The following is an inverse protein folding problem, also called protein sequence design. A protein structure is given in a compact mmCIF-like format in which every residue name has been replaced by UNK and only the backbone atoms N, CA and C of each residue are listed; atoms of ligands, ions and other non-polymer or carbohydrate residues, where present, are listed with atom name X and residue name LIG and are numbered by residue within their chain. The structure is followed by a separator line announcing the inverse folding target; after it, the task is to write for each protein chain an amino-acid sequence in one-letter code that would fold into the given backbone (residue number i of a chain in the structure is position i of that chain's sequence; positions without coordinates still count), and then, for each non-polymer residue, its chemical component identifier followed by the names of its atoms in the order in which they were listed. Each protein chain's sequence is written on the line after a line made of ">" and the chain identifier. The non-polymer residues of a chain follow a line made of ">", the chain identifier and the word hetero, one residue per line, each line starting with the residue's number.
data_IF_502491661729
#
_entry.id   IF_502491661729
#
_cell.length_a   1.000
_cell.length_b   1.000
_cell.length_c   1.000
_cell.angle_alpha   90.00
_cell.angle_beta   90.00
_cell.angle_gamma   90.00
#
_symmetry.space_group_name_H-M   'P 1'
#
loop_
_entity.id
_entity.type
_entity.pdbx_description
1 polymer ?
#
# COMPACT_ATOMS: atom_id res chain seq x y z
N UNK A 1 5.95 -12.71 -20.25
CA UNK A 1 6.79 -13.85 -19.59
C UNK A 1 8.18 -13.42 -19.12
N UNK A 2 8.19 -11.93 -18.54
CA UNK A 2 9.36 -11.53 -18.01
C UNK A 2 8.51 -11.05 -16.48
N UNK A 3 9.11 -11.85 -15.53
CA UNK A 3 9.74 -11.17 -14.00
C UNK A 3 9.87 -11.91 -12.79
N UNK A 4 9.57 -13.46 -12.80
CA UNK A 4 10.27 -14.02 -11.72
C UNK A 4 12.20 -14.45 -11.63
N UNK A 5 12.20 -14.89 -12.92
CA UNK A 5 13.61 -15.23 -13.01
C UNK A 5 14.70 -14.46 -13.06
N UNK A 6 14.73 -13.08 -13.46
CA UNK A 6 15.19 -12.23 -13.14
C UNK A 6 15.50 -11.36 -11.97
N UNK A 7 14.44 -11.19 -10.81
CA UNK A 7 14.72 -10.83 -9.39
C UNK A 7 15.47 -12.13 -8.78
N UNK A 8 14.95 -13.20 -9.03
CA UNK A 8 16.10 -14.38 -8.28
C UNK A 8 17.37 -14.59 -8.78
N UNK A 9 17.26 -14.06 -10.48
CA UNK A 9 18.85 -14.02 -10.61
C UNK A 9 20.03 -12.65 -9.92
N UNK A 10 18.98 -11.62 -10.21
CA UNK A 10 19.63 -10.21 -9.48
C UNK A 10 19.59 -10.48 -7.68
N UNK A 11 18.90 -11.28 -7.33
CA UNK A 11 19.07 -11.62 -5.93
C UNK A 11 20.35 -12.93 -5.58
N UNK A 12 20.06 -13.54 -6.21
CA UNK A 12 21.33 -14.80 -5.99
C UNK A 12 23.04 -13.74 -6.41
N UNK A 13 23.16 -13.14 -7.54
CA UNK A 13 24.38 -12.36 -7.64
C UNK A 13 24.03 -11.64 -6.65
N UNK A 14 23.52 -10.38 -6.28
CA UNK A 14 23.65 -10.36 -4.52
C UNK A 14 24.33 -11.21 -3.69
N UNK A 15 23.88 -11.93 -3.32
CA UNK A 15 24.28 -12.47 -2.18
C UNK A 15 25.46 -12.76 -2.15
N UNK A 16 26.25 -13.19 -3.23
CA UNK A 16 27.57 -13.61 -4.18
C UNK A 16 28.50 -12.67 -3.75
N UNK A 17 27.98 -11.38 -4.32
CA UNK A 17 28.71 -9.71 -4.01
C UNK A 17 29.01 -9.81 -2.78
N UNK A 18 28.14 -9.62 -1.97
CA UNK A 18 27.95 -9.56 -0.44
C UNK A 18 29.02 -10.55 0.26
N UNK A 19 29.00 -11.62 -0.06
CA UNK A 19 29.55 -12.84 0.31
C UNK A 19 31.12 -13.11 0.50
N UNK A 20 31.38 -12.10 -0.98
CA UNK A 20 32.79 -12.69 -1.44
C UNK A 20 33.46 -10.88 -1.83
N UNK A 21 32.92 -10.35 -1.24
CA UNK A 21 33.23 -8.93 -0.88
C UNK A 21 33.59 -8.20 -3.13
N UNK A 22 33.90 -7.41 -2.48
CA UNK A 22 34.41 -6.25 -4.48
C UNK A 22 35.59 -7.14 -5.13
N UNK A 23 34.88 -7.96 -5.97
CA UNK A 23 35.99 -8.59 -6.91
C UNK A 23 36.68 -7.65 -8.00
N UNK A 24 37.44 -7.36 -8.44
CA UNK A 24 38.51 -6.42 -8.88
C UNK A 24 38.32 -6.43 -10.44
N UNK A 25 37.09 -7.22 -10.80
CA UNK A 25 37.04 -7.61 -12.44
C UNK A 25 36.13 -6.34 -12.98
N UNK A 26 35.35 -5.49 -12.16
CA UNK A 26 34.35 -4.59 -12.97
C UNK A 26 34.73 -3.27 -12.47
N UNK A 27 34.01 -2.32 -13.10
CA UNK A 27 34.13 -0.96 -13.20
C UNK A 27 33.53 -0.80 -11.88
N UNK A 28 33.70 -0.85 -10.73
CA UNK A 28 33.11 -1.33 -9.50
C UNK A 28 32.31 -0.11 -8.79
N UNK A 29 32.66 1.19 -8.95
CA UNK A 29 32.12 2.01 -8.69
C UNK A 29 30.47 2.46 -9.28
N UNK A 30 30.63 2.31 -10.75
CA UNK A 30 29.40 2.40 -12.13
C UNK A 30 28.68 1.11 -11.98
N UNK A 31 29.10 -0.10 -11.66
CA UNK A 31 28.43 -1.32 -11.43
C UNK A 31 27.52 -1.33 -10.01
N UNK A 32 27.89 -1.31 -8.85
CA UNK A 32 27.64 -1.04 -7.69
C UNK A 32 26.29 -0.54 -7.87
N UNK A 33 26.38 1.02 -8.65
CA UNK A 33 24.88 2.18 -7.97
C UNK A 33 24.41 1.32 -8.85
N UNK A 34 24.14 0.78 -10.04
CA UNK A 34 22.64 -0.29 -10.63
C UNK A 34 22.55 -1.04 -10.09
N UNK A 35 23.61 -2.20 -9.50
CA UNK A 35 23.07 -3.31 -9.02
C UNK A 35 23.14 -3.13 -7.72
N UNK A 36 23.16 -2.49 -6.74
CA UNK A 36 22.05 -2.25 -5.43
C UNK A 36 21.01 -1.73 -6.00
N UNK A 37 20.45 -0.85 -6.74
CA UNK A 37 19.44 -0.33 -7.43
C UNK A 37 18.50 -1.42 -7.56
N UNK A 38 19.11 -2.10 -8.72
CA UNK A 38 18.37 -3.56 -8.92
C UNK A 38 18.05 -4.77 -7.76
N UNK A 39 19.18 -4.78 -7.10
CA UNK A 39 18.93 -5.63 -5.92
C UNK A 39 17.56 -5.12 -4.75
N UNK A 40 17.94 -3.86 -4.53
CA UNK A 40 17.11 -3.54 -3.47
C UNK A 40 16.15 -3.31 -3.72
N UNK A 41 15.80 -2.93 -5.09
CA UNK A 41 14.40 -2.63 -5.76
C UNK A 41 13.67 -3.87 -5.85
N UNK A 42 14.76 -5.40 -6.23
CA UNK A 42 14.43 -6.85 -6.39
C UNK A 42 13.23 -7.21 -4.86
N UNK A 43 14.49 -6.50 -3.16
CA UNK A 43 14.10 -7.26 -2.09
C UNK A 43 12.64 -6.19 -1.55
N UNK A 44 12.29 -5.23 -2.34
CA UNK A 44 11.34 -4.28 -2.01
C UNK A 44 9.99 -5.44 -2.72
N UNK A 45 10.08 -5.42 -4.10
CA UNK A 45 8.68 -6.12 -5.00
C UNK A 45 8.40 -7.50 -4.35
N UNK A 46 9.54 -8.14 -3.45
CA UNK A 46 9.13 -9.22 -3.12
C UNK A 46 8.80 -9.62 -1.61
N UNK A 47 8.90 -8.09 -0.90
CA UNK A 47 8.90 -8.09 0.20
C UNK A 47 9.46 -8.37 1.35
N UNK A 48 10.97 -8.12 1.10
CA UNK A 48 11.57 -8.54 2.29
C UNK A 48 12.18 -7.76 2.62
N UNK A 49 11.90 -6.74 3.50
CA UNK A 49 11.79 -5.77 4.14
C UNK A 49 12.90 -5.54 4.86
N UNK A 50 12.91 -6.23 6.07
CA UNK A 50 13.93 -5.89 7.18
C UNK A 50 15.08 -6.56 6.55
N UNK A 51 15.28 -7.66 5.32
CA UNK A 51 16.62 -7.95 4.79
C UNK A 51 17.17 -6.81 3.82
N UNK A 52 15.88 -6.28 3.07
CA UNK A 52 16.69 -4.68 2.59
C UNK A 52 17.02 -3.42 3.14
N UNK A 53 16.59 -3.54 4.77
CA UNK A 53 17.34 -2.76 5.72
C UNK A 53 18.65 -2.87 6.26
N UNK A 54 18.65 -4.44 6.53
CA UNK A 54 20.01 -4.95 6.86
C UNK A 54 21.06 -4.88 5.74
N UNK A 55 20.84 -4.85 4.77
CA UNK A 55 21.78 -4.90 3.36
C UNK A 55 22.11 -3.05 3.39
N UNK A 56 21.33 -2.43 3.43
CA UNK A 56 21.57 -0.59 3.28
C UNK A 56 22.11 -0.22 4.74
N UNK A 57 21.80 -0.73 6.34
CA UNK A 57 22.70 -0.62 7.35
C UNK A 57 23.91 -1.22 6.93
N UNK A 58 24.12 -1.97 6.63
CA UNK A 58 25.34 -2.75 6.40
C UNK A 58 26.15 -1.88 5.18
N UNK A 59 25.83 -1.24 3.95
CA UNK A 59 25.98 -0.91 2.84
C UNK A 59 26.65 0.55 3.45
N UNK A 60 25.68 1.64 4.64
CA UNK A 60 26.18 2.60 5.52
C UNK A 60 27.20 2.28 6.42
N UNK A 61 27.42 1.15 7.37
CA UNK A 61 28.42 0.99 7.76
C UNK A 61 29.57 0.59 7.52
N UNK A 62 29.90 -0.17 6.60
CA UNK A 62 31.18 -0.68 5.68
C UNK A 62 32.06 0.44 5.32
N UNK A 63 33.28 0.58 5.67
CA UNK A 63 34.20 1.07 4.98
C UNK A 63 34.49 0.82 4.08
N UNK A 64 33.92 -0.35 3.14
CA UNK A 64 34.69 -0.65 2.11
C UNK A 64 34.11 0.02 0.80
N UNK A 65 33.39 0.73 1.11
CA UNK A 65 32.55 1.84 0.18
C UNK A 65 33.25 3.63 0.94
N UNK A 66 34.34 3.93 0.24
CA UNK A 66 34.68 5.34 0.90
C UNK A 66 33.98 5.65 1.65
N UNK A 67 34.12 6.26 2.89
CA UNK A 67 33.10 6.46 3.43
C UNK A 67 32.65 7.88 3.40
N UNK A 68 31.33 7.53 3.63
CA UNK A 68 30.15 8.39 3.51
C UNK A 68 29.42 7.95 2.40
N UNK A 69 28.73 6.91 1.51
CA UNK A 69 27.03 6.71 1.38
C UNK A 69 25.71 7.24 2.48
N UNK A 70 26.33 7.85 3.72
CA UNK A 70 25.46 8.43 4.40
C UNK A 70 25.35 10.15 4.15
N UNK A 71 24.34 10.78 4.01
CA UNK A 71 23.84 11.66 4.50
C UNK A 71 24.46 13.15 4.30
N UNK A 72 25.78 13.60 3.57
CA UNK A 72 25.96 15.14 3.42
C UNK A 72 26.14 15.06 2.21
N UNK A 73 24.92 15.27 1.55
CA UNK A 73 25.79 16.84 0.45
C UNK A 73 26.46 16.62 -0.79
N UNK A 74 26.34 15.22 -1.14
CA UNK A 74 27.52 14.45 -1.96
C UNK A 74 26.81 14.83 -3.72
N UNK A 75 26.91 15.56 -4.87
CA UNK A 75 26.85 15.30 -5.75
C UNK A 75 27.49 13.77 -6.27
N UNK A 76 26.89 12.95 -5.86
CA UNK A 76 27.08 11.46 -5.91
C UNK A 76 25.76 10.72 -6.80
N UNK A 77 26.47 9.91 -7.49
CA UNK A 77 25.97 9.46 -8.83
C UNK A 77 25.10 8.50 -8.62
N UNK A 78 24.68 7.88 -7.17
CA UNK A 78 23.84 6.84 -6.70
C UNK A 78 22.43 7.05 -6.23
N UNK A 79 21.98 7.90 -7.09
CA UNK A 79 20.32 8.68 -6.81
C UNK A 79 19.26 7.56 -6.80
N UNK A 80 19.11 6.26 -7.40
CA UNK A 80 18.73 5.40 -7.47
C UNK A 80 18.31 4.49 -6.49
N UNK A 81 19.44 4.39 -6.08
CA UNK A 81 19.56 3.91 -4.21
C UNK A 81 18.60 4.55 -3.38
N UNK A 82 18.89 5.74 -2.97
CA UNK A 82 18.41 7.14 -2.43
C UNK A 82 17.01 6.81 -2.34
N UNK A 83 16.39 7.04 -3.68
CA UNK A 83 14.96 6.97 -3.77
C UNK A 83 14.36 5.04 -3.75
N UNK A 84 15.01 4.04 -3.89
CA UNK A 84 14.68 2.84 -3.11
C UNK A 84 14.55 2.98 -1.45
N UNK A 85 15.70 3.61 -1.18
CA UNK A 85 15.29 3.54 0.71
C UNK A 85 14.41 4.55 1.14
N UNK A 86 14.07 5.55 0.51
CA UNK A 86 12.61 6.48 0.23
C UNK A 86 11.39 5.47 0.34
N UNK A 87 11.73 4.71 -1.03
CA UNK A 87 10.52 3.58 -1.17
C UNK A 87 10.35 2.50 -0.09
N UNK A 88 11.41 2.03 0.58
CA UNK A 88 11.70 1.52 1.84
C UNK A 88 11.07 2.03 3.19
N UNK A 89 10.62 3.36 3.06
CA UNK A 89 10.33 3.80 4.50
C UNK A 89 9.17 4.09 4.27
N UNK A 90 8.34 4.20 2.96
CA UNK A 90 7.62 4.31 2.34
C UNK A 90 6.24 2.42 3.01
N UNK A 91 7.21 1.61 2.14
CA UNK A 91 6.81 0.21 2.56
C UNK A 91 6.67 0.20 4.21
N UNK A 92 7.47 0.62 5.19
CA UNK A 92 7.68 0.58 6.44
C UNK A 92 6.70 1.48 7.08
N UNK A 93 5.55 2.65 6.58
CA UNK A 93 5.15 3.05 7.34
C UNK A 93 5.62 5.14 7.86
N UNK A 94 7.02 4.58 7.41
CA UNK A 94 7.79 6.28 7.47
C UNK A 94 7.59 7.17 6.83
N UNK A 95 6.50 7.40 6.34
CA UNK A 95 5.97 8.28 5.17
C UNK A 95 6.63 9.98 5.57
N UNK A 96 6.50 10.33 6.32
CA UNK A 96 7.40 11.72 6.59
C UNK A 96 8.31 11.64 6.35
N UNK A 97 9.33 10.78 6.72
CA UNK A 97 10.77 10.64 6.57
C UNK A 97 11.13 10.57 5.26
N UNK A 98 10.40 9.50 4.56
CA UNK A 98 10.12 9.23 2.53
C UNK A 98 10.20 10.60 2.40
N UNK A 99 9.21 11.19 2.52
CA UNK A 99 8.80 12.67 1.85
C UNK A 99 9.92 13.49 2.27
N UNK A 100 10.32 13.90 3.35
CA UNK A 100 11.63 14.95 3.66
C UNK A 100 12.87 14.54 3.04
N UNK A 101 13.11 13.33 2.87
CA UNK A 101 14.56 12.81 2.11
C UNK A 101 14.45 13.03 0.29
N UNK A 102 12.86 12.77 0.09
CA UNK A 102 12.40 13.17 -1.97
C UNK A 102 12.92 14.23 -1.73
N UNK A 103 12.06 15.21 -1.02
CA UNK A 103 12.37 16.56 -1.09
C UNK A 103 13.53 17.27 -1.27
N UNK A 104 14.33 16.71 0.11
CA UNK A 104 15.81 17.34 -0.01
C UNK A 104 16.44 16.55 -0.96
N UNK A 105 16.06 15.31 -1.52
CA UNK A 105 16.80 14.88 -3.08
C UNK A 105 16.78 15.96 -4.18
N UNK A 106 15.23 16.13 -4.39
CA UNK A 106 14.85 17.12 -5.58
C UNK A 106 14.98 18.43 -5.55
N UNK A 107 15.56 19.09 -4.64
CA UNK A 107 15.86 20.36 -4.13
C UNK A 107 17.75 20.81 -4.05
N UNK A 108 18.39 18.94 -4.37
CA UNK A 108 20.08 19.71 -4.21
C UNK A 108 20.66 18.72 -5.10
N UNK A 109 20.07 17.75 -5.60
CA UNK A 109 20.01 16.88 -7.15
C UNK A 109 20.17 17.21 -8.23
N UNK A 110 20.44 16.66 -8.94
CA UNK A 110 20.41 16.86 -10.79
C UNK A 110 19.72 15.20 -10.64
N UNK A 111 18.54 15.50 -11.24
CA UNK A 111 17.85 14.17 -11.01
C UNK A 111 17.69 13.90 -12.96
N UNK A 112 17.48 12.73 -13.56
CA UNK A 112 17.02 12.72 -14.72
C UNK A 112 15.52 12.54 -14.69
N UNK A 113 14.54 12.77 -15.98
CA UNK A 113 13.24 13.23 -15.67
C UNK A 113 12.87 11.58 -15.14
N UNK A 114 12.77 10.70 -15.69
CA UNK A 114 12.41 9.31 -14.72
C UNK A 114 12.51 9.38 -13.46
N UNK A 115 13.77 9.58 -12.95
CA UNK A 115 14.16 9.75 -11.48
C UNK A 115 13.40 11.43 -10.87
N UNK A 116 12.77 12.13 -11.29
CA UNK A 116 12.03 13.32 -10.80
C UNK A 116 10.75 13.19 -10.83
N UNK A 117 9.83 11.92 -12.12
CA UNK A 117 8.70 11.06 -11.76
C UNK A 117 8.48 10.28 -10.95
N UNK A 118 9.53 9.43 -10.19
CA UNK A 118 9.59 8.68 -9.63
C UNK A 118 9.51 8.96 -8.28
N UNK A 119 10.18 10.24 -7.69
CA UNK A 119 10.08 11.20 -6.27
C UNK A 119 9.19 11.55 -6.62
N UNK A 120 8.14 12.14 -7.28
CA UNK A 120 7.18 12.76 -7.27
C UNK A 120 6.26 11.91 -7.32
N UNK A 121 5.98 10.69 -7.52
CA UNK A 121 5.05 9.75 -7.41
C UNK A 121 4.76 9.37 -6.03
N UNK A 122 6.07 9.09 -4.98
CA UNK A 122 6.36 8.38 -4.12
C UNK A 122 6.07 9.57 -3.20
N UNK A 123 6.78 10.78 -3.53
CA UNK A 123 5.81 11.74 -2.37
C UNK A 123 4.03 12.13 -2.63
N UNK A 124 3.37 11.77 -3.55
CA UNK A 124 2.48 11.74 -3.60
C UNK A 124 1.84 10.62 -2.68
N UNK A 125 2.04 9.14 -2.81
CA UNK A 125 1.82 8.34 -2.46
C UNK A 125 2.09 8.53 -1.39
N UNK A 126 3.09 8.86 -0.58
CA UNK A 126 2.78 8.64 1.01
C UNK A 126 2.21 9.69 1.60
N UNK A 127 1.99 10.91 0.97
CA UNK A 127 0.94 12.30 1.60
C UNK A 127 -0.62 11.50 1.24
N UNK A 128 -0.45 10.73 0.11
CA UNK A 128 -2.15 9.68 -0.20
C UNK A 128 -2.65 8.53 1.11
N UNK A 129 -1.44 8.33 1.79
CA UNK A 129 -1.70 7.43 2.98
C UNK A 129 -1.27 8.28 3.84
N UNK A 130 -0.95 9.49 4.31
CA UNK A 130 -0.87 10.48 5.84
C UNK A 130 -2.53 11.00 5.43
N UNK A 131 -3.14 10.94 3.93
CA UNK A 131 -4.62 11.86 4.45
C UNK A 131 -4.66 13.18 4.53
N UNK A 132 -3.64 13.76 4.09
CA UNK A 132 -4.31 15.51 4.30
C UNK A 132 -4.44 16.30 2.61
N UNK A 133 -5.35 17.06 2.89
CA UNK A 133 -5.71 17.27 1.52
C UNK A 133 -5.80 16.25 0.48
N UNK A 134 -6.62 15.18 0.61
CA UNK A 134 -7.14 14.27 -0.60
C UNK A 134 -7.48 14.79 -2.22
N UNK A 135 -8.01 15.88 -1.61
CA UNK A 135 -8.71 16.73 -3.31
C UNK A 135 -7.36 17.52 -4.14
N UNK A 136 -6.61 17.99 -3.17
CA UNK A 136 -5.32 18.13 -3.90
C UNK A 136 -4.43 17.75 -4.42
N UNK A 137 -3.75 16.02 -3.93
CA UNK A 137 -3.50 15.03 -3.92
C UNK A 137 -4.01 14.48 -5.29
N UNK A 138 -5.42 13.77 -5.35
CA UNK A 138 -6.14 13.50 -6.40
C UNK A 138 -5.72 14.64 -7.54
N UNK A 139 -6.45 16.03 -7.35
CA UNK A 139 -5.27 16.83 -8.67
C UNK A 139 -3.91 16.59 -9.38
N UNK A 140 -2.99 16.03 -8.13
CA UNK A 140 -1.47 15.90 -8.79
C UNK A 140 -1.39 15.10 -9.36
N UNK A 141 -2.31 13.49 -8.44
CA UNK A 141 -1.75 12.52 -9.40
C UNK A 141 -2.29 12.30 -10.62
N UNK A 142 -3.53 12.91 -11.01
CA UNK A 142 -4.69 13.29 -12.35
C UNK A 142 -3.37 14.04 -13.17
N UNK A 143 -2.51 15.37 -13.04
CA UNK A 143 -1.12 16.09 -13.60
C UNK A 143 -0.11 15.36 -14.07
N UNK A 144 0.06 14.57 -12.82
CA UNK A 144 1.30 13.13 -13.05
C UNK A 144 1.23 12.15 -14.21
N UNK A 145 -0.23 11.88 -14.32
CA UNK A 145 -0.79 10.70 -14.94
C UNK A 145 -1.14 11.57 -15.98
N UNK A 146 -1.07 12.69 -16.62
CA UNK A 146 -1.23 12.89 -17.95
C UNK A 146 0.09 13.09 -18.40
N UNK A 147 1.24 13.38 -17.69
CA UNK A 147 2.83 14.11 -18.09
C UNK A 147 3.31 13.65 -17.85
N UNK A 148 3.93 11.88 -17.31
CA UNK A 148 4.44 11.31 -17.10
C UNK A 148 4.40 10.75 -18.67
N UNK A 149 5.78 10.06 -18.98
CA UNK A 149 6.29 9.68 -20.54
C UNK A 149 6.34 7.66 -19.96
N UNK A 150 6.40 7.99 -18.56
CA UNK A 150 6.54 6.26 -18.09
C UNK A 150 4.93 5.90 -17.87
N UNK A 151 4.85 4.61 -18.78
CA UNK A 151 3.69 3.71 -18.56
C UNK A 151 3.35 3.64 -17.02
N UNK A 152 4.51 3.30 -16.23
CA UNK A 152 4.30 2.76 -15.23
C UNK A 152 3.45 3.81 -13.93
N UNK A 153 4.21 5.19 -14.27
CA UNK A 153 3.47 6.33 -13.63
C UNK A 153 2.43 6.98 -14.11
N UNK A 154 1.71 6.96 -15.39
CA UNK A 154 1.03 7.28 -16.27
C UNK A 154 -0.09 6.59 -15.01
N UNK A 155 -0.30 5.30 -15.49
CA UNK A 155 -1.22 3.97 -14.78
C UNK A 155 -1.58 4.16 -13.13
N UNK A 156 -0.01 4.19 -12.48
CA UNK A 156 -0.09 4.43 -11.36
C UNK A 156 -0.80 5.23 -10.40
N UNK A 157 -0.53 6.69 -11.33
CA UNK A 157 -1.16 7.80 -10.50
C UNK A 157 -2.29 7.53 -11.41
N UNK A 158 -3.36 7.26 -12.18
CA UNK A 158 -3.75 7.57 -12.20
C UNK A 158 -4.83 6.00 -11.32
N UNK A 159 -4.73 5.31 -11.34
CA UNK A 159 -5.82 4.61 -10.23
C UNK A 159 -5.40 4.94 -8.86
N UNK A 160 -4.49 5.71 -8.22
CA UNK A 160 -4.12 6.41 -7.49
C UNK A 160 -5.15 7.64 -6.66
N UNK A 161 -5.23 8.36 -8.20
CA UNK A 161 -6.60 9.37 -8.19
C UNK A 161 -8.09 8.88 -8.22
N UNK A 162 -8.00 7.91 -8.79
CA UNK A 162 -9.77 7.39 -8.41
C UNK A 162 -9.81 6.20 -7.22
N UNK A 163 -8.77 5.86 -6.22
CA UNK A 163 -9.02 5.38 -5.09
C UNK A 163 -9.49 6.26 -4.26
N UNK A 164 -8.97 7.34 -4.55
CA UNK A 164 -8.97 9.01 -3.81
C UNK A 164 -10.50 9.10 -3.88
N UNK A 165 -10.88 9.33 -5.31
CA UNK A 165 -12.03 9.52 -5.53
C UNK A 165 -13.50 8.41 -4.98
N UNK A 166 -13.25 7.56 -4.82
CA UNK A 166 -13.83 6.04 -4.13
C UNK A 166 -13.90 6.33 -3.03
N UNK A 167 -12.34 6.68 -2.47
CA UNK A 167 -12.71 7.41 -0.50
C UNK A 167 -13.38 8.08 -0.80
N UNK A 168 -13.83 8.94 -1.21
CA UNK A 168 -14.18 10.34 -0.74
C UNK A 168 -15.35 10.50 -1.64
N UNK A 169 -16.03 9.09 -1.75
CA UNK A 169 -17.67 9.06 -2.48
C UNK A 169 -17.79 10.30 -3.63
N UNK A 170 -17.16 10.49 -4.67
CA UNK A 170 -17.24 11.43 -5.66
C UNK A 170 -18.86 10.91 -6.47
N UNK A 171 -19.32 11.63 -7.14
CA UNK A 171 -19.95 11.74 -7.80
C UNK A 171 -19.66 11.13 -9.08
N UNK A 172 -20.43 10.58 -10.40
CA UNK A 172 -20.35 9.45 -11.24
C UNK A 172 -18.78 8.22 -11.50
N UNK A 173 -18.64 8.39 -10.48
CA UNK A 173 -17.64 6.97 -10.32
C UNK A 173 -17.61 5.64 -11.36
N UNK A 174 -19.21 5.33 -12.07
CA UNK A 174 -19.33 4.40 -12.90
C UNK A 174 -18.57 5.20 -14.32
N UNK A 175 -18.91 6.31 -14.66
CA UNK A 175 -18.42 6.87 -15.75
C UNK A 175 -16.69 7.00 -15.93
N UNK A 176 -16.67 7.50 -14.66
CA UNK A 176 -15.13 7.78 -14.35
C UNK A 176 -13.75 6.35 -14.29
N UNK A 177 -14.87 5.18 -13.99
CA UNK A 177 -14.53 3.83 -14.29
C UNK A 177 -13.83 3.73 -15.50
N UNK A 178 -14.70 3.45 -16.55
CA UNK A 178 -14.54 3.26 -17.91
C UNK A 178 -13.85 4.26 -18.38
N UNK A 179 -13.69 5.37 -18.14
CA UNK A 179 -12.49 6.59 -18.69
C UNK A 179 -11.52 5.87 -17.92
N UNK A 180 -11.10 5.68 -16.91
CA UNK A 180 -9.83 4.49 -16.56
C UNK A 180 -9.37 3.24 -16.89
N UNK A 181 -10.31 2.32 -16.85
CA UNK A 181 -10.15 1.71 -18.11
C UNK A 181 -9.89 1.09 -19.20
N UNK A 182 -10.60 1.89 -19.95
CA UNK A 182 -10.65 2.51 -21.38
C UNK A 182 -8.92 2.99 -21.48
N UNK A 183 -8.46 3.99 -20.77
CA UNK A 183 -7.06 4.36 -20.70
C UNK A 183 -6.28 3.56 -20.32
N UNK A 184 -6.07 2.62 -19.32
CA UNK A 184 -5.57 1.79 -19.07
C UNK A 184 -5.16 1.01 -20.22
N UNK A 185 -6.51 0.26 -20.68
CA UNK A 185 -5.94 -0.99 -21.84
C UNK A 185 -5.75 -0.06 -22.87
N UNK A 186 -5.52 0.85 -23.46
CA UNK A 186 -5.03 1.98 -24.41
C UNK A 186 -3.22 1.80 -24.32
N UNK A 187 -3.02 1.55 -23.11
CA UNK A 187 -1.56 1.95 -22.86
C UNK A 187 -0.83 0.62 -22.79
N UNK A 188 -1.56 -0.51 -23.49
CA UNK A 188 -1.03 -1.88 -23.44
C UNK A 188 -0.14 -2.32 -22.31
N UNK A 189 -0.32 -2.15 -20.57
CA UNK A 189 0.66 -2.29 -19.62
C UNK A 189 1.24 -3.51 -19.63
N UNK A 190 2.34 -4.11 -19.39
CA UNK A 190 2.35 -5.21 -18.90
C UNK A 190 1.59 -5.63 -17.88
N UNK A 191 2.27 -7.39 -17.28
CA UNK A 191 1.25 -7.71 -16.53
C UNK A 191 1.05 -7.06 -14.78
N UNK A 192 2.51 -6.87 -14.43
CA UNK A 192 1.96 -6.68 -13.16
C UNK A 192 1.87 -4.88 -12.75
N UNK A 193 2.01 -4.36 -14.09
CA UNK A 193 1.40 -3.01 -13.69
C UNK A 193 -0.49 -3.35 -13.66
N UNK A 194 -0.58 -3.99 -14.60
CA UNK A 194 -2.32 -4.82 -14.38
C UNK A 194 -2.98 -5.07 -13.03
N UNK A 195 -2.04 -6.16 -12.77
CA UNK A 195 -2.57 -6.43 -11.51
C UNK A 195 -2.53 -5.22 -9.93
N UNK A 196 -1.98 -4.30 -10.22
CA UNK A 196 -2.08 -3.57 -9.44
C UNK A 196 -3.18 -2.22 -9.44
N UNK A 197 -3.61 -2.22 -11.00
CA UNK A 197 -4.86 -1.13 -11.25
C UNK A 197 -5.92 -2.38 -10.97
N UNK A 198 -6.05 -3.77 -11.41
CA UNK A 198 -7.10 -4.59 -11.10
C UNK A 198 -7.52 -4.56 -9.56
N UNK A 199 -6.58 -4.57 -8.28
CA UNK A 199 -6.92 -4.21 -6.84
C UNK A 199 -8.13 -3.60 -7.18
N UNK A 200 -7.79 -2.27 -7.34
CA UNK A 200 -8.87 -0.94 -7.79
C UNK A 200 -10.23 -1.26 -8.04
N UNK A 201 -10.37 -2.30 -9.19
CA UNK A 201 -11.09 -3.05 -10.20
C UNK A 201 -11.98 -3.75 -9.05
N UNK A 202 -11.27 -4.27 -8.36
CA UNK A 202 -12.57 -5.13 -7.57
C UNK A 202 -12.49 -4.63 -6.07
N UNK A 203 -12.45 -3.21 -5.94
CA UNK A 203 -12.39 -2.49 -4.72
C UNK A 203 -13.93 -1.83 -5.17
N UNK A 204 -14.21 -0.88 -6.61
CA UNK A 204 -14.62 -0.52 -7.08
C UNK A 204 -16.23 -1.56 -7.61
N UNK A 205 -15.83 -3.13 -8.05
CA UNK A 205 -16.73 -3.47 -7.88
C UNK A 205 -17.57 -3.79 -6.94
N UNK A 206 -17.07 -4.29 -5.87
CA UNK A 206 -17.16 -4.50 -4.01
C UNK A 206 -18.38 -3.45 -3.92
N UNK A 207 -17.51 -2.17 -3.90
CA UNK A 207 -17.98 -1.18 -3.13
C UNK A 207 -19.05 -0.36 -3.54
N UNK A 208 -18.62 -0.04 -4.99
CA UNK A 208 -19.66 1.18 -5.47
C UNK A 208 -20.67 0.46 -6.59
N UNK A 209 -20.69 -0.79 -6.91
CA UNK A 209 -21.48 -1.70 -7.72
C UNK A 209 -22.29 -2.57 -7.08
N UNK A 210 -21.38 -2.88 -5.56
CA UNK A 210 -22.37 -4.02 -5.13
C UNK A 210 -22.48 -5.50 -5.92
N UNK A 211 -21.18 -5.90 -6.90
CA UNK A 211 -21.29 -6.79 -7.39
C UNK A 211 -20.20 -7.33 -6.80
N UNK A 212 -20.54 -7.98 -5.98
CA UNK A 212 -19.71 -9.10 -4.93
C UNK A 212 -19.05 -10.54 -5.75
N UNK A 213 -19.79 -10.78 -7.10
CA UNK A 213 -19.77 -11.80 -7.64
C UNK A 213 -18.68 -11.80 -8.59
N UNK A 214 -18.19 -10.69 -9.31
CA UNK A 214 -17.59 -10.32 -10.32
C UNK A 214 -16.32 -9.95 -9.38
N UNK A 215 -16.21 -8.81 -8.55
CA UNK A 215 -15.01 -8.63 -7.52
C UNK A 215 -14.29 -10.44 -6.88
N UNK A 216 -15.26 -11.37 -6.39
CA UNK A 216 -14.72 -12.63 -6.45
C UNK A 216 -13.99 -13.13 -7.57
N UNK A 217 -14.31 -13.08 -8.34
CA UNK A 217 -13.75 -14.00 -9.81
C UNK A 217 -12.82 -13.37 -10.24
N UNK A 218 -12.72 -11.75 -10.13
CA UNK A 218 -11.31 -11.13 -10.67
C UNK A 218 -10.43 -11.57 -9.50
N UNK A 219 -10.73 -11.29 -8.29
CA UNK A 219 -9.87 -11.54 -7.18
C UNK A 219 -9.17 -12.74 -7.17
N UNK A 220 -10.11 -13.88 -7.02
CA UNK A 220 -9.87 -15.45 -7.08
C UNK A 220 -8.72 -15.55 -7.97
N UNK A 221 -9.05 -14.75 -9.29
CA UNK A 221 -8.37 -15.24 -10.52
C UNK A 221 -6.41 -14.74 -10.31
N UNK A 222 -7.01 -13.59 -9.93
CA UNK A 222 -5.78 -12.39 -9.66
C UNK A 222 -4.89 -13.43 -8.31
N UNK A 223 -4.72 -13.48 -7.31
CA UNK A 223 -4.54 -14.45 -5.96
C UNK A 223 -4.08 -15.84 -6.76
N UNK A 224 -4.32 -16.63 -7.65
CA UNK A 224 -3.75 -17.92 -8.27
C UNK A 224 -2.91 -17.44 -9.34
N UNK A 225 -2.71 -16.38 -9.82
CA UNK A 225 -1.46 -15.90 -10.95
C UNK A 225 -0.25 -15.38 -9.62
N UNK A 226 -0.67 -14.67 -8.86
CA UNK A 226 0.23 -13.83 -7.87
C UNK A 226 1.07 -15.01 -6.62
N UNK A 227 0.53 -16.00 -6.61
CA UNK A 227 0.86 -16.99 -5.88
C UNK A 227 2.03 -17.52 -6.28
N UNK A 228 2.21 -17.83 -7.56
CA UNK A 228 3.32 -18.50 -8.29
C UNK A 228 4.28 -17.39 -8.25
N UNK A 229 4.26 -16.08 -8.54
CA UNK A 229 5.44 -14.56 -8.39
C UNK A 229 5.64 -14.17 -7.04
N UNK A 230 5.48 -15.07 -5.98
CA UNK A 230 5.86 -14.11 -4.59
C UNK A 230 5.97 -12.79 -4.40
N UNK A 231 5.13 -11.97 -5.49
CA UNK A 231 5.16 -10.24 -5.65
C UNK A 231 4.74 -9.91 -4.26
N UNK A 232 4.65 -8.85 -3.89
CA UNK A 232 4.31 -8.29 -2.66
C UNK A 232 2.42 -8.20 -2.39
N UNK A 233 2.07 -7.87 -3.78
CA UNK A 233 0.84 -7.08 -3.94
C UNK A 233 0.12 -8.39 -3.50
N UNK A 234 0.15 -9.72 -3.69
CA UNK A 234 -0.59 -10.80 -2.75
C UNK A 234 -1.49 -10.79 -1.71
N UNK A 235 -0.55 -10.18 -0.81
CA UNK A 235 -1.11 -9.83 0.67
C UNK A 235 -1.97 -8.90 0.15
N UNK A 236 -1.71 -7.95 -0.02
CA UNK A 236 -2.87 -6.90 -0.59
C UNK A 236 -4.06 -7.29 -1.19
N UNK A 237 -3.70 -8.23 -2.40
CA UNK A 237 -5.47 -9.09 -2.82
C UNK A 237 -5.62 -9.93 -1.49
N UNK A 238 -4.98 -11.30 -0.46
CA UNK A 238 -4.89 -11.33 0.42
C UNK A 238 -6.05 -10.72 1.58
N UNK A 239 -5.77 -9.48 1.58
CA UNK A 239 -6.55 -8.44 2.79
C UNK A 239 -7.67 -8.19 1.88
N UNK A 240 -8.01 -7.93 0.81
CA UNK A 240 -8.96 -7.50 -0.13
C UNK A 240 -9.95 -9.20 0.17
N UNK A 241 -9.89 -9.63 -0.16
CA UNK A 241 -10.53 -11.08 -0.31
C UNK A 241 -10.56 -11.58 1.07
N UNK A 242 -9.96 -11.32 2.16
CA UNK A 242 -10.80 -10.93 3.71
C UNK A 242 -12.09 -10.27 3.99
N UNK A 243 -11.57 -8.97 3.21
CA UNK A 243 -13.25 -7.72 3.37
C UNK A 243 -13.73 -8.69 2.47
N UNK A 244 -14.14 -9.17 1.11
CA UNK A 244 -15.11 -9.69 0.56
C UNK A 244 -15.94 -10.95 0.91
N UNK A 245 -14.86 -11.62 1.84
CA UNK A 245 -15.78 -12.70 2.31
C UNK A 245 -16.59 -11.85 4.03
N UNK A 246 -15.95 -11.44 4.47
CA UNK A 246 -16.79 -11.17 5.85
C UNK A 246 -17.75 -10.33 5.07
N UNK A 247 -17.82 -9.22 3.85
CA UNK A 247 -18.99 -8.67 3.51
C UNK A 247 -20.51 -9.79 3.43
N UNK A 248 -19.45 -10.27 2.50
CA UNK A 248 -20.58 -11.59 2.07
C UNK A 248 -21.06 -12.10 3.32
N UNK A 249 -20.45 -12.43 4.35
CA UNK A 249 -20.84 -13.13 5.45
C UNK A 249 -21.87 -12.57 6.36
N UNK A 250 -21.36 -11.35 6.07
CA UNK A 250 -22.46 -9.79 7.56
C UNK A 250 -23.86 -9.78 6.24
N UNK A 251 -23.95 -9.99 5.03
CA UNK A 251 -24.86 -9.90 4.23
C UNK A 251 -25.79 -11.52 4.66
N UNK A 252 -25.09 -12.50 4.54
CA UNK A 252 -25.65 -14.01 4.41
C UNK A 252 -24.65 -14.65 5.50
N UNK A 253 -24.95 -15.17 6.82
CA UNK A 253 -23.83 -15.79 7.61
C UNK A 253 -24.32 -17.12 6.93
N UNK A 254 -22.77 -17.15 7.32
CA UNK A 254 -22.25 -18.78 5.95
C UNK A 254 -20.80 -19.02 6.63
N UNK A 255 -21.05 -20.24 7.51
CA UNK A 255 -19.35 -21.04 7.85
C UNK A 255 -18.72 -21.11 6.61
N UNK A 256 -19.00 -21.08 5.11
CA UNK A 256 -18.07 -21.11 4.43
C UNK A 256 -17.56 -19.58 3.92
N UNK A 257 -18.24 -18.32 4.42
CA UNK A 257 -17.39 -17.07 4.39
C UNK A 257 -17.23 -16.90 4.94
N UNK A 258 -17.36 -17.07 6.36
CA UNK A 258 -16.58 -16.81 7.56
C UNK A 258 -15.11 -17.94 7.49
N UNK A 259 -15.27 -18.87 6.92
CA UNK A 259 -13.90 -19.44 7.16
C UNK A 259 -12.74 -18.81 6.06
N UNK A 260 -13.68 -18.65 4.75
CA UNK A 260 -12.97 -18.24 3.74
C UNK A 260 -11.92 -16.62 4.39
N UNK A 261 -13.22 -15.25 5.02
CA UNK A 261 -12.39 -14.06 5.08
C UNK A 261 -11.73 -14.27 6.68
N UNK A 262 -11.58 -15.75 7.23
CA UNK A 262 -10.60 -15.67 8.41
C UNK A 262 -9.38 -16.36 7.72
N UNK A 263 -9.49 -16.98 6.91
CA UNK A 263 -8.00 -17.95 6.44
C UNK A 263 -7.46 -16.43 5.49
N UNK A 264 -8.10 -15.49 4.77
CA UNK A 264 -7.24 -14.95 3.86
C UNK A 264 -6.78 -13.72 4.92
N UNK A 265 -7.63 -13.53 6.05
CA UNK A 265 -6.68 -11.91 7.25
C UNK A 265 -5.59 -13.02 7.69
N UNK A 266 -5.66 -14.33 8.18
CA UNK A 266 -4.57 -14.86 8.57
C UNK A 266 -3.17 -15.07 7.83
N UNK A 267 -3.62 -15.03 6.35
CA UNK A 267 -2.51 -14.90 5.12
C UNK A 267 -1.78 -13.54 5.59
N UNK A 268 -2.68 -12.47 5.44
CA UNK A 268 -2.22 -11.06 5.47
C UNK A 268 -1.92 -10.67 6.65
N UNK A 269 -2.05 -11.24 7.62
CA UNK A 269 -1.46 -10.60 9.18
C UNK A 269 0.02 -11.36 9.19
N UNK A 270 0.27 -12.84 8.69
CA UNK A 270 1.28 -13.61 8.52
C UNK A 270 2.25 -13.18 8.06
N UNK A 271 2.25 -12.59 6.67
CA UNK A 271 3.12 -11.76 5.75
C UNK A 271 3.66 -10.51 6.43
N UNK A 272 2.43 -9.49 6.75
CA UNK A 272 2.56 -8.14 7.82
C UNK A 272 3.52 -8.22 9.01
N UNK A 273 3.39 -9.03 10.11
CA UNK A 273 3.86 -9.04 11.10
C UNK A 273 5.66 -9.35 10.11
N UNK A 274 5.82 -10.61 9.42
CA UNK A 274 7.31 -10.90 9.08
C UNK A 274 8.01 -9.11 8.41
N UNK A 275 7.00 -8.58 8.12
CA UNK A 275 8.31 -7.35 6.93
C UNK A 275 7.72 -6.06 8.14
N UNK A 276 7.04 -6.02 8.76
CA UNK A 276 6.87 -4.96 9.66
C UNK A 276 6.33 -3.97 9.04
N UNK A 277 4.97 -4.19 8.17
CA UNK A 277 3.61 -3.81 7.11
C UNK A 277 2.56 -3.25 8.25
N UNK A 278 3.10 -2.24 9.18
CA UNK A 278 2.04 -1.95 10.42
C UNK A 278 0.98 -1.86 9.93
N UNK A 279 0.59 -1.33 8.90
CA UNK A 279 -0.41 -0.76 7.89
C UNK A 279 -1.49 -2.13 7.74
N UNK A 280 -0.92 -2.88 6.43
CA UNK A 280 -1.59 -4.17 6.44
C UNK A 280 -2.04 -4.79 7.69
N UNK A 281 -1.06 -5.13 8.79
CA UNK A 281 -1.05 -5.67 9.94
C UNK A 281 -2.26 -5.22 10.63
N UNK A 282 -2.65 -4.01 10.64
CA UNK A 282 -3.74 -3.36 11.82
C UNK A 282 -4.69 -3.05 11.28
N UNK A 283 -4.71 -3.14 9.66
CA UNK A 283 -6.32 -3.55 9.18
C UNK A 283 -6.83 -4.82 9.59
N UNK A 284 -5.60 -5.72 8.51
CA UNK A 284 -6.40 -7.08 8.66
C UNK A 284 -6.29 -7.93 10.56
N UNK A 285 -5.55 -7.58 11.15
CA UNK A 285 -6.62 -7.54 12.40
C UNK A 285 -7.79 -7.32 13.28
N UNK A 286 -7.78 -6.14 12.78
CA UNK A 286 -8.94 -5.31 12.65
C UNK A 286 -10.39 -6.04 12.06
N UNK A 287 -10.06 -6.22 11.39
CA UNK A 287 -10.98 -7.02 9.77
C UNK A 287 -10.89 -8.31 10.69
N UNK A 288 -10.48 -9.10 11.00
CA UNK A 288 -10.51 -10.52 11.67
C UNK A 288 -11.47 -10.51 13.06
N UNK A 289 -10.78 -8.66 14.09
CA UNK A 289 -11.80 -8.88 14.41
C UNK A 289 -13.31 -8.07 14.97
N UNK A 290 -13.83 -7.64 13.74
CA UNK A 290 -15.04 -7.22 13.35
C UNK A 290 -15.74 -8.42 12.44
N UNK A 291 -15.21 -9.55 12.18
CA UNK A 291 -15.71 -10.79 11.47
C UNK A 291 -15.83 -11.81 12.96
N UNK A 292 -15.55 -11.70 14.17
CA UNK A 292 -15.08 -12.49 15.26
C UNK A 292 -16.12 -11.96 16.22
N UNK A 293 -16.84 -10.94 15.98
CA UNK A 293 -17.76 -9.77 16.73
C UNK A 293 -19.11 -10.21 16.67
N UNK A 294 -19.61 -11.47 15.36
CA UNK A 294 -20.32 -11.52 14.84
C UNK A 294 -20.62 -13.22 15.67
N UNK A 295 -20.14 -13.59 16.33
CA UNK A 295 -19.76 -15.03 16.62
C UNK A 295 -19.48 -15.20 18.16
N UNK A 296 -18.64 -14.12 18.17
CA UNK A 296 -17.60 -14.66 19.88
C UNK A 296 -18.05 -12.69 20.48
N UNK A 297 -18.21 -12.76 21.93
CA UNK A 297 -18.30 -11.24 22.52
C UNK A 297 -16.42 -10.87 22.17
N UNK A 298 -16.38 -9.49 22.07
CA UNK A 298 -14.95 -9.50 21.87
C UNK A 298 -14.44 -8.84 22.92
N UNK A 299 -12.88 -8.65 23.12
CA UNK A 299 -12.10 -8.90 24.50
C UNK A 299 -11.48 -7.95 24.48
N UNK A 300 -11.73 -7.65 25.73
CA UNK A 300 -10.24 -6.35 26.24
C UNK A 300 -9.27 -6.34 25.26
N UNK A 301 -8.88 -7.34 24.96
CA UNK A 301 -7.57 -7.54 24.40
C UNK A 301 -7.57 -7.05 23.10
N UNK A 302 -8.31 -7.02 22.74
CA UNK A 302 -9.02 -6.42 21.13
C UNK A 302 -9.11 -5.19 20.71
N UNK A 303 -9.70 -5.01 22.23
CA UNK A 303 -10.34 -3.67 22.34
C UNK A 303 -9.17 -2.49 22.63
N UNK A 304 -7.86 -3.00 23.32
CA UNK A 304 -6.70 -2.46 23.38
C UNK A 304 -5.82 -2.44 22.58
N UNK A 305 -5.82 -3.73 21.55
CA UNK A 305 -5.28 -3.62 20.11
C UNK A 305 -5.93 -2.25 19.24
N UNK A 306 -7.10 -2.42 19.08
CA UNK A 306 -7.64 -1.12 18.07
C UNK A 306 -6.94 0.35 18.56
N UNK A 307 -7.44 0.05 20.17
CA UNK A 307 -6.55 1.73 20.70
C UNK A 307 -5.57 1.82 20.24
N UNK A 308 -4.38 0.81 20.51
CA UNK A 308 -3.02 1.20 20.06
C UNK A 308 -2.72 1.65 18.77
N UNK A 309 -3.45 0.80 18.04
CA UNK A 309 -3.62 1.21 16.23
C UNK A 309 -3.94 2.44 16.16
N UNK A 310 -5.18 2.86 17.01
CA UNK A 310 -5.37 4.27 16.64
C UNK A 310 -4.62 5.65 16.68
N UNK A 311 -3.82 5.63 17.39
CA UNK A 311 -2.55 6.09 18.11
C UNK A 311 -1.15 6.60 17.48
N UNK A 312 -1.32 4.81 16.53
CA UNK A 312 -0.12 5.07 15.73
C UNK A 312 -0.32 5.44 14.19
N UNK A 313 -1.09 4.85 13.82
CA UNK A 313 -1.50 5.06 11.95
C UNK A 313 -1.80 6.10 11.90
N UNK A 314 -1.95 6.11 10.75
CA UNK A 314 -1.95 7.78 10.16
C UNK A 314 -3.75 7.82 10.43
N UNK A 315 -3.87 9.75 9.71
CA UNK A 315 -4.92 9.85 9.80
C UNK A 315 -6.16 9.08 9.16
N UNK A 316 -5.68 8.36 7.88
CA UNK A 316 -6.49 7.79 7.29
C UNK A 316 -7.38 6.72 8.04
N UNK A 317 -6.19 5.53 8.47
CA UNK A 317 -6.20 4.00 9.03
C UNK A 317 -7.32 4.27 10.49
N UNK A 318 -6.68 5.69 11.14
CA UNK A 318 -7.00 6.45 12.22
C UNK A 318 -8.32 6.68 12.56
N UNK A 319 -9.09 6.98 11.48
CA UNK A 319 -10.64 7.11 11.32
C UNK A 319 -11.29 5.72 10.93
N UNK A 320 -10.75 4.80 10.12
CA UNK A 320 -11.72 3.44 10.14
C UNK A 320 -11.66 3.12 11.93
N UNK A 321 -10.28 2.84 12.12
CA UNK A 321 -9.97 2.39 12.95
C UNK A 321 -11.12 2.74 14.43
N UNK A 322 -11.39 4.58 14.52
CA UNK A 322 -12.04 4.90 15.66
C UNK A 322 -13.58 4.83 15.22
N UNK A 323 -14.42 4.71 14.06
CA UNK A 323 -14.89 4.01 13.75
C UNK A 323 -15.47 2.64 14.08
N UNK A 324 -14.80 1.57 14.40
CA UNK A 324 -14.75 0.22 14.75
C UNK A 324 -14.37 0.17 16.14
N UNK A 325 -13.62 0.83 16.65
CA UNK A 325 -13.78 0.61 18.26
C UNK A 325 -14.86 1.49 19.06
N UNK A 326 -15.57 2.79 18.47
CA UNK A 326 -16.88 3.29 18.44
C UNK A 326 -18.27 2.41 18.15
N UNK A 327 -17.92 1.13 17.45
CA UNK A 327 -19.06 0.40 17.20
C UNK A 327 -19.36 -0.55 18.09
N UNK A 328 -17.98 -1.16 18.48
CA UNK A 328 -17.26 -2.56 19.18
C UNK A 328 -17.82 -1.70 20.97
N UNK A 329 -17.78 -0.64 21.22
CA UNK A 329 -17.53 -0.06 22.47
C UNK A 329 -18.74 0.73 22.66
N UNK A 330 -19.38 1.44 21.87
CA UNK A 330 -20.91 2.36 22.18
C UNK A 330 -20.21 3.22 22.50
N UNK A 331 -18.88 3.79 22.92
CA UNK A 331 -18.30 5.12 23.61
C UNK A 331 -18.77 6.53 22.54
N UNK A 332 -20.02 6.79 23.05
CA UNK A 332 -20.70 8.17 22.44
C UNK A 332 -19.86 9.37 22.26
N UNK A 333 -18.73 9.27 23.35
CA UNK A 333 -18.04 10.70 23.14
C UNK A 333 -16.96 10.71 22.01
N UNK A 334 -17.18 9.36 21.09
CA UNK A 334 -15.85 9.44 19.89
C UNK A 334 -16.64 9.94 18.95
N UNK A 335 -17.93 9.74 18.38
CA UNK A 335 -18.87 10.09 17.37
C UNK A 335 -18.94 11.49 16.33
N UNK A 336 -18.35 12.46 18.08
CA UNK A 336 -18.51 14.04 17.03
C UNK A 336 -16.48 13.99 17.10
N UNK A 337 -15.95 13.43 17.52
CA UNK A 337 -14.80 13.32 17.04
C UNK A 337 -14.42 12.75 15.48
N UNK A 338 -14.92 11.76 15.43
CA UNK A 338 -15.06 11.08 14.46
C UNK A 338 -15.61 12.11 13.40
N UNK A 339 -16.83 12.16 13.31
CA UNK A 339 -17.47 13.34 12.23
C UNK A 339 -16.32 14.28 11.95
N UNK A 340 -15.87 14.69 12.76
CA UNK A 340 -15.07 15.97 12.26
C UNK A 340 -13.80 15.50 11.46
N UNK A 341 -13.03 14.53 11.74
CA UNK A 341 -12.17 14.02 11.35
C UNK A 341 -12.35 13.39 9.71
N UNK A 342 -13.29 12.53 9.46
CA UNK A 342 -14.03 12.35 8.66
C UNK A 342 -14.43 13.36 7.60
N UNK A 343 -15.13 14.54 7.89
CA UNK A 343 -15.22 15.84 7.09
C UNK A 343 -13.71 16.28 6.86
N UNK A 344 -12.36 16.08 7.46
CA UNK A 344 -11.61 16.90 7.12
C UNK A 344 -10.70 16.04 5.80
N UNK A 345 -11.37 14.72 5.98
CA UNK A 345 -10.67 13.52 4.61
C UNK A 345 -11.64 13.58 3.66
N UNK A 346 -12.96 14.35 3.52
CA UNK A 346 -14.12 14.11 2.62
C UNK A 346 -14.08 12.54 2.92
N UNK A 347 -14.45 11.27 3.52
CA UNK A 347 -13.79 10.16 3.83
C UNK A 347 -15.52 9.71 4.08
N UNK A 348 -16.36 9.41 2.91
CA UNK A 348 -17.48 9.25 2.69
C UNK A 348 -18.12 7.83 3.43
N UNK A 349 -17.32 6.61 3.45
CA UNK A 349 -17.81 5.50 4.04
C UNK A 349 -18.23 5.44 5.53
N UNK A 350 -17.12 6.01 5.82
CA UNK A 350 -16.96 6.07 8.13
C UNK A 350 -18.01 7.48 8.29
N UNK A 351 -18.20 8.59 7.43
CA UNK A 351 -19.52 9.89 7.75
C UNK A 351 -21.13 8.98 7.62
N UNK A 352 -20.97 8.00 6.75
CA UNK A 352 -22.36 7.46 6.39
C UNK A 352 -22.46 6.76 7.53
N UNK A 353 -21.23 5.31 7.94
CA UNK A 353 -21.85 4.69 8.81
C UNK A 353 -22.30 5.01 10.41
N UNK A 354 -21.39 6.17 10.78
CA UNK A 354 -21.43 7.27 11.42
C UNK A 354 -23.05 7.75 11.65
N UNK A 355 -23.17 8.36 10.71
CA UNK A 355 -24.93 8.30 10.87
C UNK A 355 -25.75 7.21 10.73
N UNK A 356 -25.65 5.94 10.32
CA UNK A 356 -26.30 4.86 10.33
C UNK A 356 -26.50 4.40 11.59
N UNK A 357 -25.01 4.12 12.66
CA UNK A 357 -25.15 3.75 13.39
C UNK A 357 -25.64 4.35 14.68
N UNK A 358 -25.72 5.78 14.96
CA UNK A 358 -26.56 6.89 15.08
C UNK A 358 -28.20 6.66 15.17
N UNK A 359 -28.61 5.54 14.30
CA UNK A 359 -29.67 5.55 13.91
C UNK A 359 -30.39 3.80 13.84
N UNK A 360 -29.04 2.95 14.18
CA UNK A 360 -29.44 1.48 13.71
C UNK A 360 -27.81 0.87 14.21
N UNK A 361 -28.08 -0.27 15.22
CA UNK A 361 -27.08 -0.59 15.07
C UNK A 361 -26.15 -1.79 14.23
N UNK A 362 -26.64 -2.22 13.21
CA UNK A 362 -26.12 -3.19 12.78
C UNK A 362 -25.48 -2.30 11.29
N UNK A 363 -24.56 -2.21 11.00
CA UNK A 363 -24.22 -1.69 10.17
C UNK A 363 -22.17 -2.37 9.49
N UNK A 364 -22.09 -2.85 8.64
CA UNK A 364 -21.04 -3.29 8.02
C UNK A 364 -20.24 -2.03 7.57
N UNK A 365 -18.91 -2.24 8.37
CA UNK A 365 -17.86 -1.33 8.65
C UNK A 365 -16.49 -1.80 7.63
N UNK A 366 -16.56 -1.00 6.04
CA UNK A 366 -15.38 -1.53 5.38
C UNK A 366 -14.41 -1.31 5.90
N UNK A 367 -12.98 -1.83 5.75
CA UNK A 367 -11.59 -1.22 5.82
C UNK A 367 -11.16 -1.27 4.61
N UNK A 368 -10.01 -0.27 4.25
CA UNK A 368 -9.14 0.13 3.15
C UNK A 368 -7.98 0.18 3.41
N UNK A 369 -6.92 -0.39 2.98
CA UNK A 369 -5.54 -0.52 2.72
C UNK A 369 -5.55 0.35 1.87
N UNK A 370 -5.35 2.12 1.29
CA UNK A 370 -4.91 2.69 0.52
C UNK A 370 -3.91 2.38 -0.43
#
# INVERSE_FOLDING_TARGET
>A
MYNDEKYQYLLYLGEIILQNGPQVFFDFEKIIDVFFDCFISSLLKIGDYNYAKDIIDKINDCDVFDSNLIYRNVRTEAISYKINFCDLLHLTNSFQDAIENLELLLATSTLSSEQQERCNYLILHCKRHIGEDLSQISKNFRKLSNNSQEIYYQIRSLYSAFSIDMFQGKKHLKEKFAELENKIDSLQPGNEIVLFAQRHYIIFYRKCCNDLEKAEKLLIKNIKSLENSKLRILYDYYFEAGELYREKFYFQSSKKNYKASYDFYDKAIAFSKNVGDTNLYHNAMIGRILLQEQHAKITQEDLNFIHRAIQIEPLLNKVQFQLTYYYLTHDYGMLDKLSKYARLLEYYDTSNIAQKLSKKQSCFIPLTVM
#
